data_IF_782695707010
#
_entry.id   IF_782695707010
#
_cell.length_a   1.000
_cell.length_b   1.000
_cell.length_c   1.000
_cell.angle_alpha   90.00
_cell.angle_beta   90.00
_cell.angle_gamma   90.00
#
_symmetry.space_group_name_H-M   'P 1'
#
loop_
_entity.id
_entity.type
_entity.pdbx_description
1 polymer ?
#
# COMPACT_ATOMS: atom_id res chain seq x y z
N UNK A 1 18.36 6.79 2.59
CA UNK A 1 17.81 6.04 3.59
C UNK A 1 17.98 6.73 4.56
N UNK A 2 19.65 6.87 5.78
CA UNK A 2 19.63 7.11 6.67
C UNK A 2 18.89 9.01 7.16
N UNK A 3 19.23 9.73 5.81
CA UNK A 3 18.94 11.14 6.23
C UNK A 3 17.18 11.28 6.27
N UNK A 4 16.54 10.05 5.62
CA UNK A 4 14.81 10.30 6.07
C UNK A 4 14.42 9.96 7.10
N UNK A 5 15.37 8.89 8.09
CA UNK A 5 15.30 8.81 9.23
C UNK A 5 15.18 9.51 10.49
N UNK A 6 16.31 10.39 9.88
CA UNK A 6 16.17 12.15 10.85
C UNK A 6 15.27 12.75 11.26
N UNK A 7 14.14 12.61 10.04
CA UNK A 7 13.05 13.37 9.81
C UNK A 7 12.14 12.81 10.24
N UNK A 8 11.68 11.54 10.75
CA UNK A 8 10.62 10.68 11.20
C UNK A 8 10.86 11.23 13.22
N UNK A 9 9.99 11.50 13.87
CA UNK A 9 9.96 11.63 14.90
C UNK A 9 10.41 10.74 15.65
N UNK A 10 10.99 10.30 16.66
CA UNK A 10 12.06 9.32 17.57
C UNK A 10 11.40 8.25 17.91
N UNK A 11 9.94 8.82 18.68
CA UNK A 11 9.16 7.98 19.10
C UNK A 11 8.29 7.13 18.47
N UNK A 12 8.11 7.86 16.63
CA UNK A 12 7.47 6.99 15.49
C UNK A 12 8.81 6.27 14.77
N UNK A 13 9.97 6.25 15.08
CA UNK A 13 11.22 5.59 14.15
C UNK A 13 10.89 4.46 14.36
N UNK A 14 10.86 3.50 13.15
CA UNK A 14 10.91 1.92 13.32
C UNK A 14 11.68 1.01 13.90
N UNK A 15 12.30 1.51 14.60
CA UNK A 15 13.71 0.50 15.31
C UNK A 15 13.75 -0.50 16.29
N UNK A 16 14.20 -1.64 16.16
CA UNK A 16 13.57 -3.12 17.06
C UNK A 16 13.45 -2.73 17.98
N UNK A 17 11.92 -3.32 18.92
CA UNK A 17 12.00 -3.39 19.95
C UNK A 17 11.50 -1.87 20.80
N UNK A 18 11.10 -0.87 19.73
CA UNK A 18 10.79 0.28 20.34
C UNK A 18 8.98 0.78 20.22
N UNK A 19 8.66 1.46 20.36
CA UNK A 19 7.09 1.73 20.13
C UNK A 19 6.96 1.88 18.86
N UNK A 20 7.79 2.74 17.93
CA UNK A 20 7.56 3.08 16.20
C UNK A 20 7.69 1.65 15.52
N UNK A 21 8.97 0.86 16.46
CA UNK A 21 8.55 -0.39 15.68
C UNK A 21 6.91 -1.27 15.48
N UNK A 22 6.63 -0.89 16.45
CA UNK A 22 5.32 -1.50 17.19
C UNK A 22 4.34 -1.24 16.45
N UNK A 23 4.09 0.33 16.20
CA UNK A 23 2.99 1.00 15.53
C UNK A 23 3.32 1.07 13.64
N UNK A 24 4.37 0.88 13.45
CA UNK A 24 4.56 0.37 11.96
C UNK A 24 4.07 -1.33 12.05
N UNK A 25 4.47 -1.58 12.67
CA UNK A 25 4.11 -3.49 12.51
C UNK A 25 2.64 -3.49 12.91
N UNK A 26 1.93 -2.56 13.55
CA UNK A 26 0.26 -2.91 13.52
C UNK A 26 -0.51 -2.28 12.76
N UNK A 27 0.52 -0.91 11.75
CA UNK A 27 -0.06 -0.47 10.59
C UNK A 27 -0.25 -1.67 9.41
N UNK A 28 0.73 -2.30 9.20
CA UNK A 28 1.03 -3.44 8.06
C UNK A 28 0.08 -4.49 8.37
N UNK A 29 -0.04 -4.75 9.53
CA UNK A 29 -1.32 -5.33 9.77
C UNK A 29 -2.73 -5.54 9.42
N UNK A 30 -3.23 -4.29 9.57
CA UNK A 30 -4.07 -3.24 9.40
C UNK A 30 -3.99 -3.34 7.35
N UNK A 31 -2.93 -3.25 6.51
CA UNK A 31 -2.68 -3.42 5.61
C UNK A 31 -3.47 -4.31 4.64
N UNK A 32 -2.81 -5.15 5.35
CA UNK A 32 -2.58 -6.93 5.09
C UNK A 32 -3.48 -7.80 5.97
N UNK A 33 -4.07 -7.76 6.47
CA UNK A 33 -5.15 -9.21 7.50
C UNK A 33 -3.96 -10.31 6.95
N UNK A 34 -3.68 -11.27 8.32
CA UNK A 34 -3.10 -12.79 7.56
C UNK A 34 -4.77 -13.07 6.86
N UNK A 35 -5.81 -13.00 7.41
CA UNK A 35 -7.07 -13.57 6.84
C UNK A 35 -7.29 -13.27 5.17
N UNK A 36 -6.47 -12.38 5.00
CA UNK A 36 -6.81 -11.65 3.63
C UNK A 36 -5.72 -12.05 2.52
N UNK A 37 -4.67 -12.67 3.51
CA UNK A 37 -3.22 -13.23 2.50
C UNK A 37 -3.03 -14.47 2.46
N UNK A 38 -3.78 -15.63 3.39
CA UNK A 38 -3.62 -17.02 3.56
C UNK A 38 -4.81 -17.55 3.34
N UNK A 39 -5.05 -18.29 2.92
CA UNK A 39 -6.07 -19.21 2.67
C UNK A 39 -6.71 -19.90 4.11
N UNK A 40 -5.76 -20.52 4.81
CA UNK A 40 -5.50 -21.24 5.58
C UNK A 40 -6.03 -20.71 7.14
N UNK A 41 -5.80 -19.22 6.92
CA UNK A 41 -6.31 -18.16 8.06
C UNK A 41 -7.64 -17.57 7.74
N UNK A 42 -8.32 -17.41 6.96
CA UNK A 42 -9.61 -16.86 6.41
C UNK A 42 -10.80 -18.56 6.74
N UNK A 43 -11.82 -17.30 7.63
CA UNK A 43 -12.64 -18.04 8.10
C UNK A 43 -14.08 -18.21 7.71
N UNK A 44 -13.97 -19.38 7.04
CA UNK A 44 -15.24 -20.48 6.12
C UNK A 44 -15.17 -20.02 4.36
N UNK A 45 -13.96 -20.19 3.77
CA UNK A 45 -13.95 -20.11 2.42
C UNK A 45 -14.65 -21.74 2.30
N UNK A 46 -14.95 -22.09 0.94
CA UNK A 46 -15.36 -23.02 0.53
C UNK A 46 -14.16 -23.39 -0.52
N UNK A 47 -14.07 -24.48 -0.87
CA UNK A 47 -12.66 -25.55 -1.43
C UNK A 47 -12.46 -24.92 -2.97
N UNK A 48 -13.71 -24.21 -3.68
CA UNK A 48 -13.49 -23.38 -5.14
C UNK A 48 -12.83 -21.93 -4.42
N UNK A 49 -13.24 -21.72 -3.47
CA UNK A 49 -12.72 -20.29 -2.95
C UNK A 49 -11.36 -20.26 -2.26
N UNK A 50 -10.53 -20.97 -2.07
CA UNK A 50 -9.32 -21.03 -1.43
C UNK A 50 -8.60 -20.91 -2.93
N UNK A 51 -9.02 -21.89 -3.66
CA UNK A 51 -7.82 -21.46 -5.05
C UNK A 51 -8.05 -19.84 -6.01
N UNK A 52 -9.35 -19.07 -5.55
CA UNK A 52 -9.37 -17.82 -5.70
C UNK A 52 -8.65 -17.06 -5.08
N UNK A 53 -8.71 -16.61 -3.32
CA UNK A 53 -7.68 -16.24 -2.78
C UNK A 53 -6.44 -16.94 -2.92
N UNK A 54 -5.79 -17.92 -3.04
CA UNK A 54 -4.71 -18.09 -3.77
C UNK A 54 -3.99 -17.17 -4.82
N UNK A 55 -4.88 -17.08 -5.85
CA UNK A 55 -4.12 -16.67 -7.17
C UNK A 55 -4.44 -15.32 -6.94
N UNK A 56 -5.70 -14.82 -6.64
CA UNK A 56 -5.68 -13.12 -6.09
C UNK A 56 -4.69 -12.71 -5.31
N UNK A 57 -4.21 -13.53 -4.53
CA UNK A 57 -2.72 -13.11 -3.69
C UNK A 57 -2.04 -13.05 -4.40
N UNK A 58 -1.51 -14.31 -5.16
CA UNK A 58 -0.07 -14.36 -6.10
C UNK A 58 -0.02 -12.95 -7.07
N UNK A 59 -1.87 -12.88 -7.58
CA UNK A 59 -2.15 -11.90 -9.06
C UNK A 59 -1.20 -10.61 -8.36
N UNK A 60 -1.79 -9.87 -7.03
CA UNK A 60 -1.26 -8.91 -6.34
C UNK A 60 0.18 -8.63 -5.73
N UNK A 61 0.87 -9.63 -5.41
CA UNK A 61 2.09 -9.80 -5.12
C UNK A 61 2.74 -9.77 -6.34
N UNK A 62 2.72 -10.17 -7.43
CA UNK A 62 3.27 -9.86 -8.91
C UNK A 62 3.14 -8.59 -9.50
N UNK A 63 2.07 -8.23 -9.69
CA UNK A 63 1.66 -7.12 -10.61
C UNK A 63 1.63 -5.49 -9.65
N UNK A 64 1.06 -5.61 -8.75
CA UNK A 64 0.86 -4.30 -7.69
C UNK A 64 1.50 -4.08 -6.61
N UNK A 65 2.30 -5.31 -5.99
CA UNK A 65 2.66 -4.78 -4.66
C UNK A 65 3.88 -4.51 -4.87
N UNK A 66 4.81 -3.25 -3.88
CA UNK A 66 6.07 -2.85 -3.66
C UNK A 66 6.28 -2.41 -3.00
N UNK A 67 7.51 -1.84 -2.26
CA UNK A 67 7.82 -1.01 -1.37
C UNK A 67 8.97 0.32 -2.01
N UNK A 68 8.53 1.40 -1.02
CA UNK A 68 9.12 2.72 -1.60
C UNK A 68 10.33 2.24 -1.04
N UNK A 69 11.32 2.40 -2.30
CA UNK A 69 12.73 3.62 -2.08
C UNK A 69 13.33 4.51 -1.64
N UNK A 70 13.61 5.00 -0.95
CA UNK A 70 14.11 6.34 -0.01
C UNK A 70 15.31 6.80 -0.34
N UNK A 71 15.82 7.56 -1.30
CA UNK A 71 17.04 8.30 -1.72
C UNK A 71 16.86 9.83 -2.33
N UNK A 72 17.61 10.44 -2.74
CA UNK A 72 17.86 11.42 -3.30
C UNK A 72 17.04 11.94 -4.25
N UNK A 73 16.88 13.03 -5.33
CA UNK A 73 16.20 13.28 -6.07
C UNK A 73 16.97 12.96 -7.19
N UNK A 74 16.81 11.60 -8.38
CA UNK A 74 17.69 11.75 -9.79
C UNK A 74 18.09 10.13 -9.12
N UNK A 75 18.59 9.54 -7.82
CA UNK A 75 19.06 8.58 -7.63
C UNK A 75 18.05 7.47 -7.07
N UNK A 76 16.94 7.25 -7.88
CA UNK A 76 15.90 6.51 -7.61
C UNK A 76 16.56 4.99 -8.40
N UNK A 77 16.11 3.88 -8.22
CA UNK A 77 17.00 2.67 -8.89
C UNK A 77 18.06 1.74 -9.31
N UNK A 78 18.72 2.65 -8.70
CA UNK A 78 20.55 2.28 -9.07
C UNK A 78 21.16 1.21 -8.17
N UNK A 79 19.98 -0.14 -8.21
CA UNK A 79 20.50 -1.50 -7.84
C UNK A 79 20.58 -2.15 -9.05
N UNK A 80 20.57 -2.07 -9.93
CA UNK A 80 20.50 -3.31 -11.26
C UNK A 80 21.63 -2.58 -12.40
N UNK A 81 22.57 -2.26 -11.96
CA UNK A 81 23.86 -2.16 -12.54
C UNK A 81 25.06 -3.07 -12.33
N UNK A 82 25.38 -4.72 -12.59
CA UNK A 82 26.29 -5.43 -12.51
C UNK A 82 27.47 -4.55 -13.33
N UNK A 83 28.32 -4.44 -13.08
CA UNK A 83 29.41 -3.53 -13.33
C UNK A 83 29.89 -4.34 -14.42
N UNK A 84 29.89 -4.79 -15.12
CA UNK A 84 30.62 -5.38 -16.59
C UNK A 84 31.91 -4.81 -16.59
N UNK A 85 32.81 -5.44 -16.26
CA UNK A 85 34.47 -4.75 -16.33
C UNK A 85 34.68 -4.39 -17.81
N UNK A 86 34.73 -3.36 -17.77
CA UNK A 86 35.08 -2.62 -19.11
C UNK A 86 36.82 -2.69 -19.30
N UNK A 87 37.31 -4.21 -19.86
CA UNK A 87 38.69 -3.85 -20.22
C UNK A 87 39.17 -2.43 -20.89
N UNK A 88 40.31 -2.38 -20.16
CA UNK A 88 41.64 -1.12 -20.43
C UNK A 88 41.99 -1.55 -22.15
N UNK A 89 42.11 -0.50 -22.51
CA UNK A 89 43.09 -0.62 -23.70
C UNK A 89 43.43 1.58 -23.71
N UNK A 90 44.81 1.09 -23.22
CA UNK A 90 45.53 2.83 -23.49
C UNK A 90 45.59 3.29 -24.74
N UNK A 91 45.59 4.06 -25.01
CA UNK A 91 46.37 4.71 -26.37
C UNK A 91 46.96 6.36 -25.73
N UNK A 92 47.90 7.11 -25.68
CA UNK A 92 48.54 7.98 -25.08
C UNK A 92 48.88 9.12 -25.55
N UNK A 93 47.86 10.16 -25.60
CA UNK A 93 48.07 11.73 -26.38
C UNK A 93 47.08 12.74 -25.87
N UNK A 94 47.45 13.54 -24.98
CA UNK A 94 47.06 15.00 -24.66
C UNK A 94 47.66 15.16 -23.50
N UNK A 95 48.40 16.77 -23.62
CA UNK A 95 48.36 17.15 -22.15
C UNK A 95 48.00 18.17 -22.01
N UNK A 96 48.19 19.02 -20.53
CA UNK A 96 46.75 18.89 -19.59
C UNK A 96 46.29 20.40 -19.36
N UNK A 97 44.80 20.37 -19.09
CA UNK A 97 44.11 21.26 -19.14
C UNK A 97 43.15 21.70 -17.85
N UNK A 98 43.66 22.29 -16.84
CA UNK A 98 43.33 23.01 -15.52
C UNK A 98 42.08 22.33 -14.86
N UNK A 99 42.13 22.20 -13.54
CA UNK A 99 40.80 21.51 -12.31
C UNK A 99 40.37 23.19 -12.68
N UNK A 100 39.31 22.94 -13.45
CA UNK A 100 38.14 24.06 -12.62
C UNK A 100 36.92 23.11 -13.15
N UNK A 101 36.60 22.11 -13.04
CA UNK A 101 35.13 21.41 -12.98
C UNK A 101 34.29 22.00 -11.81
N UNK A 102 33.81 23.26 -12.04
CA UNK A 102 32.54 23.51 -11.24
C UNK A 102 31.47 22.22 -11.49
N UNK A 103 30.93 22.10 -10.31
CA UNK A 103 30.29 20.70 -10.62
C UNK A 103 28.63 21.41 -10.84
N UNK A 104 28.58 21.61 -12.38
CA UNK A 104 27.54 21.67 -13.03
C UNK A 104 26.25 21.25 -12.20
N UNK A 105 26.31 21.57 -11.55
CA UNK A 105 24.36 21.04 -10.59
C UNK A 105 23.77 20.97 -11.39
N UNK A 106 23.49 19.94 -12.56
CA UNK A 106 22.22 19.95 -13.04
C UNK A 106 21.06 19.31 -11.77
N UNK A 107 20.94 20.49 -11.10
CA UNK A 107 19.36 20.87 -10.56
C UNK A 107 18.41 20.59 -11.55
N UNK A 108 18.49 19.61 -11.81
CA UNK A 108 17.28 19.05 -12.71
C UNK A 108 15.80 19.58 -12.07
N UNK A 109 14.61 20.03 -12.46
CA UNK A 109 13.59 20.34 -11.67
C UNK A 109 12.56 19.19 -11.20
N UNK A 110 13.27 18.53 -10.43
CA UNK A 110 12.83 17.15 -9.70
C UNK A 110 10.86 17.71 -9.08
N UNK A 111 9.89 17.46 -9.59
CA UNK A 111 8.53 17.41 -8.70
C UNK A 111 7.84 16.53 -8.02
N UNK A 112 6.79 16.93 -6.96
CA UNK A 112 6.54 15.37 -6.57
C UNK A 112 5.35 15.31 -7.23
N UNK A 113 4.97 13.95 -7.79
CA UNK A 113 3.64 13.76 -8.95
C UNK A 113 2.62 13.90 -7.65
N UNK A 114 2.34 13.70 -6.49
CA UNK A 114 1.01 14.30 -6.06
C UNK A 114 0.92 15.79 -5.62
N UNK A 115 1.91 16.95 -5.52
CA UNK A 115 1.55 18.08 -4.97
C UNK A 115 2.23 18.91 -5.96
N UNK A 116 2.55 18.31 -6.72
CA UNK A 116 3.30 19.22 -8.11
C UNK A 116 4.41 19.84 -7.75
N UNK A 117 4.67 20.42 -6.56
CA UNK A 117 6.02 21.40 -6.16
C UNK A 117 7.43 20.54 -5.76
N UNK A 118 8.08 21.56 -6.35
CA UNK A 118 9.20 21.03 -6.69
C UNK A 118 10.19 20.16 -5.37
N UNK A 119 11.09 19.41 -5.48
CA UNK A 119 11.85 18.09 -4.81
C UNK A 119 12.90 19.14 -4.35
N UNK A 120 13.73 19.50 -3.16
CA UNK A 120 15.02 19.96 -3.49
C UNK A 120 15.43 18.62 -3.56
N UNK A 121 16.94 19.50 -3.94
CA UNK A 121 17.87 18.03 -4.66
C UNK A 121 18.51 17.41 -3.82
N UNK A 122 18.58 17.99 -2.17
CA UNK A 122 18.93 17.66 -1.09
C UNK A 122 18.16 17.04 0.27
N UNK A 123 17.00 16.64 -0.22
CA UNK A 123 15.92 16.22 0.68
C UNK A 123 15.35 14.63 0.16
N UNK A 124 15.49 13.79 1.02
CA UNK A 124 15.19 12.44 1.06
C UNK A 124 13.89 12.57 0.04
N UNK A 125 13.75 11.46 -1.05
CA UNK A 125 12.14 11.26 -1.96
C UNK A 125 11.74 10.08 -2.07
N UNK A 126 10.55 9.53 -2.05
CA UNK A 126 10.29 8.14 -2.20
C UNK A 126 10.10 8.25 -3.79
N UNK A 127 10.30 6.84 -4.09
CA UNK A 127 10.75 6.24 -5.44
C UNK A 127 9.52 4.88 -5.48
N UNK A 128 8.85 4.25 -6.60
CA UNK A 128 7.76 3.52 -6.53
C UNK A 128 8.09 2.48 -7.80
N UNK A 129 9.01 1.69 -7.60
CA UNK A 129 9.16 0.70 -8.92
C UNK A 129 8.01 0.54 -9.76
N UNK A 130 6.90 -0.10 -9.33
CA UNK A 130 5.87 -0.31 -9.93
C UNK A 130 5.60 0.93 -11.04
N UNK A 131 5.89 2.19 -10.24
CA UNK A 131 4.95 3.37 -11.08
C UNK A 131 5.90 3.74 -12.34
N UNK A 132 7.45 3.20 -12.14
CA UNK A 132 8.38 3.94 -12.51
C UNK A 132 9.80 4.73 -11.91
N UNK A 133 10.78 4.87 -11.98
CA UNK A 133 11.67 5.54 -11.46
C UNK A 133 11.38 7.23 -12.09
N UNK A 134 10.74 7.67 -12.96
CA UNK A 134 10.63 8.92 -13.20
C UNK A 134 9.57 9.36 -12.94
N UNK A 135 8.75 8.69 -11.76
CA UNK A 135 7.81 9.70 -10.73
C UNK A 135 8.68 9.37 -9.22
N UNK A 136 7.98 10.28 -8.40
CA UNK A 136 8.89 10.40 -7.44
C UNK A 136 7.72 11.46 -6.16
N UNK A 137 7.66 11.38 -4.88
CA UNK A 137 7.21 12.07 -3.96
C UNK A 137 7.72 12.28 -2.99
N UNK A 138 7.73 14.00 -2.29
CA UNK A 138 7.54 14.00 -0.66
C UNK A 138 7.28 12.46 -0.06
N UNK A 139 8.02 12.12 0.55
CA UNK A 139 7.56 11.23 2.28
C UNK A 139 6.23 11.17 2.77
N UNK A 140 5.87 12.58 3.20
CA UNK A 140 4.72 13.08 3.21
C UNK A 140 3.53 12.58 1.88
N UNK A 141 3.84 12.97 1.40
CA UNK A 141 2.77 13.18 -0.34
C UNK A 141 2.80 10.98 -0.66
N UNK A 142 3.38 10.55 -0.21
CA UNK A 142 3.65 9.17 -0.71
C UNK A 142 2.53 8.14 0.28
N UNK A 143 1.38 8.69 -0.40
CA UNK A 143 0.12 8.37 0.42
C UNK A 143 -1.14 8.02 -0.05
N UNK A 144 -1.64 6.92 0.37
CA UNK A 144 -3.46 5.75 -0.27
C UNK A 144 -3.91 7.04 -0.65
N UNK A 145 -4.15 7.15 -2.17
CA UNK A 145 -5.18 7.60 -2.23
C UNK A 145 -6.66 7.98 -1.80
N UNK A 146 -6.98 6.42 -1.49
CA UNK A 146 -8.14 6.51 -0.47
C UNK A 146 -8.65 7.49 1.02
N UNK A 147 -7.12 6.86 1.72
CA UNK A 147 -7.31 6.95 2.99
C UNK A 147 -6.16 8.16 3.57
N UNK A 148 -5.41 8.54 2.51
CA UNK A 148 -4.22 9.38 2.78
C UNK A 148 -3.11 8.88 4.28
N UNK A 149 -3.19 7.29 4.13
CA UNK A 149 -1.99 6.43 5.03
C UNK A 149 -0.84 6.26 4.47
N UNK A 150 0.20 7.58 4.83
CA UNK A 150 1.51 7.20 4.39
C UNK A 150 1.93 5.57 4.21
N UNK A 151 2.65 5.73 2.99
CA UNK A 151 2.92 4.49 2.70
C UNK A 151 4.97 4.39 2.64
N UNK A 152 5.63 5.34 2.60
CA UNK A 152 7.00 5.41 2.63
C UNK A 152 7.46 4.50 3.12
N UNK A 153 7.12 3.85 4.82
CA UNK A 153 7.71 3.06 5.47
C UNK A 153 6.83 1.38 5.40
N UNK A 154 6.10 1.81 4.83
CA UNK A 154 5.08 0.13 4.72
C UNK A 154 5.39 -0.23 2.79
N UNK A 155 4.35 -1.30 2.72
CA UNK A 155 4.05 -1.47 1.37
C UNK A 155 2.80 -0.53 0.91
N UNK A 156 3.56 -0.49 -0.68
CA UNK A 156 2.10 -0.05 -1.14
C UNK A 156 2.23 -0.80 -2.73
N UNK A 157 1.33 0.00 -3.01
CA UNK A 157 0.17 -0.78 -4.42
C UNK A 157 -0.29 0.10 -5.19
N UNK A 158 0.66 -0.38 -6.33
CA UNK A 158 0.02 -0.06 -7.64
C UNK A 158 -0.99 0.04 -8.74
N UNK A 159 -2.26 0.63 -9.21
CA UNK A 159 -3.23 0.83 -9.80
C UNK A 159 -3.26 2.20 -10.29
N UNK A 160 -3.88 1.79 -11.66
CA UNK A 160 -4.58 3.82 -12.06
C UNK A 160 -3.53 4.85 -11.87
N UNK A 161 -1.90 4.19 -11.54
CA UNK A 161 -1.69 5.92 -11.79
C UNK A 161 -1.38 6.57 -10.14
N UNK A 162 -1.52 5.34 -9.32
CA UNK A 162 -1.96 6.30 -8.07
C UNK A 162 -1.15 4.64 -7.14
N UNK A 163 -0.95 5.66 -5.59
CA UNK A 163 -0.41 4.59 -4.70
C UNK A 163 -1.72 4.09 -3.81
N UNK A 164 -1.58 2.98 -3.73
CA UNK A 164 -3.21 2.29 -2.43
C UNK A 164 -2.29 1.79 -1.50
N UNK A 165 -2.52 1.68 -0.32
CA UNK A 165 -2.85 1.00 1.01
C UNK A 165 -3.39 -0.49 0.52
N UNK A 166 -2.32 -1.59 1.02
CA UNK A 166 -2.97 -3.23 0.70
C UNK A 166 -4.34 -3.12 1.02
N UNK A 167 -5.20 -2.82 1.89
CA UNK A 167 -6.85 -3.11 2.53
C UNK A 167 -7.24 -2.79 0.91
N UNK A 168 -7.11 -1.43 0.94
CA UNK A 168 -8.24 -0.18 0.01
C UNK A 168 -8.00 -0.69 -1.53
N UNK A 169 -6.47 -1.10 -1.79
CA UNK A 169 -6.39 -1.91 -2.67
C UNK A 169 -7.23 -3.25 -3.39
N UNK A 170 -7.20 -4.00 -2.17
CA UNK A 170 -7.77 -5.16 -1.87
C UNK A 170 -9.71 -5.10 -2.13
N UNK A 171 -10.06 -4.22 -1.21
CA UNK A 171 -11.30 -3.83 -1.36
C UNK A 171 -11.62 -3.00 -2.75
N UNK A 172 -10.87 -2.57 -3.20
CA UNK A 172 -11.24 -2.56 -5.21
C UNK A 172 -11.46 -3.10 -6.13
N UNK A 173 -11.23 -4.19 -5.82
CA UNK A 173 -11.15 -5.86 -6.69
C UNK A 173 -12.35 -6.67 -6.33
N UNK A 174 -12.53 -6.52 -4.58
CA UNK A 174 -13.29 -7.83 -4.28
C UNK A 174 -14.15 -7.28 -2.87
N UNK A 175 -15.09 -6.65 -3.03
CA UNK A 175 -15.88 -6.59 -1.39
C UNK A 175 -15.52 -7.11 -0.49
N UNK A 176 -15.23 -6.08 0.49
CA UNK A 176 -15.14 -6.91 2.14
C UNK A 176 -16.50 -6.76 3.45
N UNK A 177 -16.59 -8.20 4.04
CA UNK A 177 -17.72 -8.39 4.69
C UNK A 177 -17.80 -6.71 5.70
N UNK A 178 -18.43 -6.16 5.93
CA UNK A 178 -18.75 -5.18 6.60
C UNK A 178 -18.82 -6.27 8.61
N UNK A 179 -19.24 -7.32 8.84
CA UNK A 179 -19.93 -8.43 9.75
C UNK A 179 -18.21 -8.96 10.26
N UNK A 180 -17.52 -9.40 9.38
CA UNK A 180 -16.14 -10.00 9.73
C UNK A 180 -14.96 -9.26 9.27
N UNK A 181 -15.20 -8.59 8.56
CA UNK A 181 -13.78 -7.67 8.27
C UNK A 181 -12.91 -8.31 7.11
N UNK A 182 -13.15 -10.13 6.21
CA UNK A 182 -12.36 -10.81 5.02
C UNK A 182 -13.07 -10.11 3.97
N UNK A 183 -12.31 -10.28 2.96
CA UNK A 183 -12.69 -10.69 1.42
C UNK A 183 -13.81 -11.17 0.89
N UNK A 184 -14.75 -10.54 0.64
CA UNK A 184 -15.71 -12.22 0.13
C UNK A 184 -15.14 -12.44 -1.37
N UNK A 185 -14.82 -13.96 -1.25
CA UNK A 185 -14.39 -14.42 -2.48
C UNK A 185 -15.55 -15.02 -3.58
N UNK A 186 -16.96 -15.26 -2.48
CA UNK A 186 -17.91 -15.81 -3.13
C UNK A 186 -18.71 -14.82 -3.94
N UNK A 187 -19.24 -14.75 -4.77
CA UNK A 187 -20.23 -14.54 -5.91
C UNK A 187 -21.61 -14.15 -4.86
N UNK A 188 -21.84 -15.36 -4.48
CA UNK A 188 -23.31 -15.08 -3.31
C UNK A 188 -22.77 -14.09 -2.19
N UNK A 189 -23.52 -12.88 -2.34
CA UNK A 189 -23.02 -11.90 -0.82
C UNK A 189 -24.46 -10.72 -0.93
N UNK A 190 -24.99 -10.12 0.27
CA UNK A 190 -25.70 -9.46 0.33
C UNK A 190 -24.80 -7.68 0.02
N UNK A 191 -25.26 -7.10 -0.73
CA UNK A 191 -25.28 -5.34 -0.53
C UNK A 191 -25.61 -4.71 -0.32
N UNK A 192 -25.75 -3.84 0.30
CA UNK A 192 -26.51 -2.66 0.98
C UNK A 192 -26.02 -1.36 1.41
N UNK A 193 -26.35 -0.28 0.37
CA UNK A 193 -25.43 1.53 1.10
C UNK A 193 -24.05 0.97 0.27
N UNK A 194 -23.65 0.60 -0.57
CA UNK A 194 -22.41 0.48 -0.67
C UNK A 194 -21.45 -0.61 0.25
N UNK A 195 -21.82 -1.40 0.67
CA UNK A 195 -21.27 -2.22 2.09
C UNK A 195 -21.68 -3.71 1.98
N UNK A 196 -21.53 -4.51 1.88
CA UNK A 196 -20.93 -5.76 1.64
C UNK A 196 -20.86 -6.89 2.60
N UNK A 197 -21.63 -7.98 2.95
CA UNK A 197 -21.57 -9.18 3.82
C UNK A 197 -21.77 -10.06 3.41
N UNK A 198 -21.18 -11.41 3.59
CA UNK A 198 -21.12 -12.72 3.25
C UNK A 198 -22.78 -12.97 3.87
N UNK A 199 -23.26 -14.06 3.33
CA UNK A 199 -24.80 -14.19 3.59
C UNK A 199 -24.91 -14.86 4.90
N UNK A 200 -23.80 -15.67 5.40
CA UNK A 200 -24.01 -15.94 6.78
C UNK A 200 -23.79 -14.64 7.40
N UNK A 201 -23.29 -13.49 7.65
CA UNK A 201 -23.10 -11.86 7.95
C UNK A 201 -24.36 -11.12 8.17
N UNK A 202 -24.92 -11.02 7.02
CA UNK A 202 -26.15 -10.93 6.72
C UNK A 202 -27.33 -10.93 8.14
N UNK A 203 -26.97 -10.66 9.09
CA UNK A 203 -27.85 -11.25 9.93
C UNK A 203 -28.16 -10.20 11.11
N UNK A 204 -29.30 -10.04 12.04
CA UNK A 204 -29.48 -9.16 12.86
C UNK A 204 -28.18 -9.19 13.96
N UNK A 205 -27.47 -8.18 14.31
CA UNK A 205 -27.22 -7.89 15.53
C UNK A 205 -27.34 -8.10 16.81
N UNK A 206 -28.51 -8.49 17.33
CA UNK A 206 -29.08 -8.64 18.87
C UNK A 206 -29.83 -10.44 18.57
N UNK A 207 -30.13 -10.86 17.82
CA UNK A 207 -31.28 -12.15 17.36
C UNK A 207 -30.35 -13.21 16.52
N UNK A 208 -29.49 -12.73 15.59
CA UNK A 208 -28.57 -13.52 15.20
C UNK A 208 -29.82 -13.77 13.76
N UNK A 209 -30.63 -13.63 13.55
CA UNK A 209 -32.09 -14.04 12.78
C UNK A 209 -31.46 -13.53 10.95
N UNK A 210 -31.31 -14.30 10.14
CA UNK A 210 -30.65 -13.81 8.98
C UNK A 210 -32.00 -13.03 7.98
N UNK A 211 -31.17 -12.24 7.65
CA UNK A 211 -31.73 -10.76 7.12
C UNK A 211 -32.24 -11.02 5.98
N UNK A 212 -31.74 -11.65 5.03
CA UNK A 212 -32.06 -11.77 3.31
C UNK A 212 -33.11 -12.24 3.08
N UNK A 213 -33.53 -11.57 2.11
CA UNK A 213 -35.31 -11.05 1.69
C UNK A 213 -36.44 -10.65 3.01
N UNK A 214 -35.96 -9.87 3.85
CA UNK A 214 -36.34 -9.60 5.14
C UNK A 214 -36.23 -8.26 5.35
N UNK A 215 -37.30 -7.52 5.87
CA UNK A 215 -36.93 -5.78 6.13
C UNK A 215 -35.81 -5.80 7.40
N UNK A 216 -34.97 -5.10 7.24
CA UNK A 216 -33.51 -4.10 8.45
C UNK A 216 -33.78 -3.10 8.35
N UNK A 217 -33.30 -2.87 9.12
CA UNK A 217 -32.91 -1.25 9.50
C UNK A 217 -31.12 -1.52 9.54
N UNK A 218 -30.48 -0.82 9.02
CA UNK A 218 -29.36 -0.20 9.11
C UNK A 218 -28.79 1.01 9.77
N UNK A 219 -27.34 0.80 10.58
CA UNK A 219 -27.04 2.06 11.43
C UNK A 219 -25.22 1.72 11.29
N UNK A 220 -24.72 2.32 10.74
CA UNK A 220 -23.06 2.45 10.80
C UNK A 220 -22.59 1.05 10.50
N UNK A 221 -23.21 0.43 9.83
CA UNK A 221 -23.12 -1.56 9.26
C UNK A 221 -23.84 -2.48 10.12
N UNK A 222 -23.91 -2.03 11.55
CA UNK A 222 -25.01 -3.06 12.00
C UNK A 222 -26.28 -3.45 11.63
N UNK A 223 -26.62 -4.38 11.22
CA UNK A 223 -28.05 -4.72 10.85
C UNK A 223 -28.92 -5.07 12.25
N UNK A 224 -30.24 -4.62 12.18
CA UNK A 224 -30.84 -5.12 13.24
C UNK A 224 -32.33 -5.23 12.28
N UNK A 225 -32.92 -6.29 12.49
CA UNK A 225 -34.64 -6.97 12.68
C UNK A 225 -35.55 -6.10 13.08
N UNK A 226 -36.70 -5.54 12.35
CA UNK A 226 -37.40 -5.27 12.87
C UNK A 226 -38.37 -4.93 13.87
N UNK A 227 -38.37 -6.21 14.22
CA UNK A 227 -38.46 -6.65 15.44
C UNK A 227 -37.94 -5.63 16.55
N UNK A 228 -35.99 -6.11 16.88
CA UNK A 228 -35.44 -5.62 17.67
C UNK A 228 -34.91 -3.86 17.44
N UNK A 229 -34.69 -3.33 16.29
CA UNK A 229 -34.69 -2.12 15.52
C UNK A 229 -36.16 -1.29 16.53
N UNK A 230 -37.23 -1.93 17.00
CA UNK A 230 -38.18 -0.89 17.36
C UNK A 230 -38.29 -1.64 18.90
N UNK A 231 -37.71 -2.26 19.77
CA UNK A 231 -37.52 -2.33 21.16
C UNK A 231 -36.06 -1.51 21.13
N UNK A 232 -35.09 -0.55 20.69
CA UNK A 232 -34.31 0.03 20.82
C UNK A 232 -34.73 1.33 20.92
#
# INVERSE_FOLDING_TARGET
AMQYMELVPKELQPVAGTDGAWQRRRRLARQLPLHDQDPAQCRGLADGEHQLMEDFVKKYKAEALGVGEVALPGQGGGRKEEEKPQDKSIDPSRAPESPNGALESTAGHYRCDTCQQPLPGDCPVVYADRAGYSRQWHPACFVCCRCAEPLVDLIYFWKGGAAWCGRHYCESLRPRCAGCDEIIFSEDYQQVEGLAWHTKHFACLECETLLTGKPFALAKASLLCTTCSQSR
#
